data_IF_877886173551
#
_entry.id   IF_877886173551
#
_cell.length_a   1.000
_cell.length_b   1.000
_cell.length_c   1.000
_cell.angle_alpha   90.00
_cell.angle_beta   90.00
_cell.angle_gamma   90.00
#
_symmetry.space_group_name_H-M   'P 1'
#
loop_
_entity.id
_entity.type
_entity.pdbx_description
1 polymer ?
#
# COMPACT_ATOMS: atom_id res chain seq x y z
N UNK A 1 -9.30 29.40 8.19
CA UNK A 1 -8.17 28.10 7.96
C UNK A 1 -8.54 27.18 8.62
N UNK A 2 -9.27 26.02 7.61
CA UNK A 2 -9.95 25.24 8.13
C UNK A 2 -8.93 24.07 7.88
N UNK A 3 -8.78 23.28 9.47
CA UNK A 3 -7.74 22.30 9.32
C UNK A 3 -8.88 20.90 9.05
N UNK A 4 -8.85 20.33 7.77
CA UNK A 4 -9.77 19.68 7.28
C UNK A 4 -9.24 18.39 7.56
N UNK A 5 -9.67 17.72 8.91
CA UNK A 5 -9.52 16.87 9.91
C UNK A 5 -8.92 15.46 8.31
N UNK A 6 -7.73 15.14 8.10
CA UNK A 6 -7.64 14.39 7.67
C UNK A 6 -8.51 12.58 7.78
N UNK A 7 -8.84 12.29 6.75
CA UNK A 7 -9.81 10.85 7.34
C UNK A 7 -8.78 10.03 7.74
N UNK A 8 -9.30 9.44 8.70
CA UNK A 8 -8.01 8.11 9.28
C UNK A 8 -7.61 7.55 7.99
N UNK A 9 -6.34 7.41 7.78
CA UNK A 9 -6.08 6.53 6.79
C UNK A 9 -5.16 4.81 7.62
N UNK A 10 -5.37 3.89 6.84
CA UNK A 10 -5.00 2.80 7.77
C UNK A 10 -3.42 2.61 7.81
N UNK A 11 -3.38 1.88 8.90
CA UNK A 11 -1.35 1.32 9.06
C UNK A 11 -0.95 0.91 7.22
N UNK A 12 -1.85 0.16 6.71
CA UNK A 12 -1.18 -0.64 5.43
C UNK A 12 -1.17 0.69 4.32
N UNK A 13 -2.58 1.25 4.19
CA UNK A 13 -2.26 2.22 3.54
C UNK A 13 -1.28 3.61 3.37
N UNK A 14 -0.59 4.00 4.95
CA UNK A 14 0.40 4.45 5.47
C UNK A 14 1.56 3.65 4.63
N UNK A 15 2.06 2.71 4.64
CA UNK A 15 3.06 1.56 4.09
C UNK A 15 3.27 2.01 3.24
N UNK A 16 2.31 1.56 2.07
CA UNK A 16 2.39 1.57 1.19
C UNK A 16 2.51 3.18 0.07
N UNK A 17 1.76 4.71 0.46
CA UNK A 17 2.47 5.16 0.40
C UNK A 17 3.85 5.39 0.56
N UNK A 18 4.44 5.81 1.98
CA UNK A 18 5.63 5.15 1.79
C UNK A 18 6.65 4.60 0.87
N UNK A 19 6.04 3.28 0.33
CA UNK A 19 7.13 3.03 -0.58
C UNK A 19 6.85 3.57 -2.19
N UNK A 20 5.52 3.94 -2.24
CA UNK A 20 5.64 5.18 -3.66
C UNK A 20 6.59 6.40 -3.44
N UNK A 21 6.17 7.03 -2.10
CA UNK A 21 7.04 8.07 -1.85
C UNK A 21 9.05 7.93 -2.20
N UNK A 22 8.52 6.50 -1.77
CA UNK A 22 10.53 6.03 -2.13
C UNK A 22 10.98 5.52 -3.28
N UNK A 23 9.62 6.10 -4.24
CA UNK A 23 10.23 5.69 -5.62
C UNK A 23 9.87 4.26 -5.98
N UNK A 24 9.08 3.13 -5.17
CA UNK A 24 9.14 1.96 -5.54
C UNK A 24 7.96 1.66 -6.50
N UNK A 25 8.73 0.85 -7.36
CA UNK A 25 8.14 0.71 -8.88
C UNK A 25 7.58 -0.84 -8.50
N UNK A 26 7.81 -1.64 -8.01
CA UNK A 26 7.79 -3.46 -7.85
C UNK A 26 8.11 -3.72 -6.44
N UNK A 27 6.86 -4.75 -6.05
CA UNK A 27 7.46 -5.11 -4.27
C UNK A 27 6.78 -6.98 -5.07
N UNK A 28 7.87 -7.77 -4.06
CA UNK A 28 7.30 -9.31 -3.90
C UNK A 28 6.79 -9.38 -2.57
N UNK A 29 5.52 -9.86 -3.01
CA UNK A 29 4.58 -9.97 -1.99
C UNK A 29 3.51 -11.88 -2.29
N UNK A 30 3.95 -12.15 -1.10
CA UNK A 30 3.00 -13.61 -0.87
C UNK A 30 1.80 -13.09 0.26
N UNK A 31 0.73 -13.47 -0.56
CA UNK A 31 -0.47 -12.97 0.75
C UNK A 31 -0.55 -14.32 1.92
N UNK A 32 -1.01 -13.64 3.01
CA UNK A 32 -1.09 -14.11 3.99
C UNK A 32 -1.71 -13.45 4.79
N UNK A 33 -2.94 -14.27 5.79
CA UNK A 33 -4.08 -13.57 6.42
C UNK A 33 -3.92 -12.85 7.64
N UNK A 34 -2.39 -12.64 8.00
CA UNK A 34 -1.92 -11.11 8.69
C UNK A 34 -1.37 -10.30 8.16
N UNK A 35 -1.22 -10.30 6.87
CA UNK A 35 -0.52 -9.53 5.57
C UNK A 35 -1.64 -8.61 4.75
N UNK A 36 -2.84 -9.59 4.89
CA UNK A 36 -4.32 -9.05 3.70
C UNK A 36 -4.17 -7.50 4.11
N UNK A 37 -4.50 -7.04 5.16
CA UNK A 37 -4.70 -5.39 5.00
C UNK A 37 -3.15 -5.03 3.68
N UNK A 38 -2.03 -5.41 3.92
CA UNK A 38 -1.48 -4.37 3.09
C UNK A 38 -1.37 -4.81 1.61
N UNK A 39 -1.96 -6.04 1.70
CA UNK A 39 -2.23 -6.83 -0.27
C UNK A 39 -3.59 -5.93 -0.39
N UNK A 40 -4.77 -5.90 0.28
CA UNK A 40 -5.85 -5.06 0.25
C UNK A 40 -5.40 -3.41 -0.44
N UNK A 41 -4.07 -2.77 0.23
CA UNK A 41 -3.65 -1.55 -0.32
C UNK A 41 -3.11 -1.60 -1.23
N UNK A 42 -2.10 -2.46 -1.31
CA UNK A 42 -1.37 -2.83 -2.79
C UNK A 42 -2.59 -2.95 -3.85
N UNK A 43 -2.96 -3.47 -3.93
CA UNK A 43 -4.22 -3.60 -5.20
C UNK A 43 -4.80 -2.12 -5.42
N UNK A 44 -5.15 -1.66 -4.75
CA UNK A 44 -5.62 0.39 -4.70
C UNK A 44 -4.42 0.88 -5.63
N UNK A 45 -2.98 0.82 -5.50
CA UNK A 45 -2.30 1.32 -6.39
C UNK A 45 -1.82 0.55 -7.28
N UNK A 46 -2.09 -0.06 -7.89
CA UNK A 46 -1.82 -1.30 -8.74
C UNK A 46 -0.97 -0.95 -10.18
N UNK A 47 -1.73 0.59 -10.31
CA UNK A 47 -1.54 2.00 -11.64
C UNK A 47 0.15 1.85 -11.27
N UNK A 48 0.89 2.05 -9.81
CA UNK A 48 1.72 2.72 -9.65
C UNK A 48 3.01 1.95 -9.27
N UNK A 49 2.64 1.10 -8.40
CA UNK A 49 3.38 -0.01 -7.60
C UNK A 49 2.73 -1.13 -8.32
N UNK A 50 3.78 -2.34 -9.11
CA UNK A 50 3.16 -3.62 -9.18
C UNK A 50 3.45 -4.48 -7.94
N UNK A 51 2.70 -5.61 -7.86
CA UNK A 51 3.13 -6.48 -6.80
C UNK A 51 3.18 -7.85 -7.43
N UNK A 52 4.08 -8.42 -7.19
CA UNK A 52 4.93 -9.72 -8.21
C UNK A 52 4.52 -11.37 -6.90
N UNK A 53 3.36 -11.94 -7.52
CA UNK A 53 3.71 -13.25 -6.54
C UNK A 53 5.16 -14.14 -7.07
N UNK A 54 5.69 -14.67 -5.87
CA UNK A 54 6.57 -15.51 -5.81
C UNK A 54 5.88 -16.90 -5.80
N UNK A 55 6.30 -17.47 -6.97
CA UNK A 55 6.08 -19.23 -6.74
C UNK A 55 7.03 -19.94 -5.75
#
# INVERSE_FOLDING_TARGET
MGDSAATPRSGADILVQCLLNHGVEVVFAYPGGASMPIHQALTRVSDRLRTILPR
#
